data_IF_028039979283
#
_entry.id   IF_028039979283
#
_cell.length_a   1.000
_cell.length_b   1.000
_cell.length_c   1.000
_cell.angle_alpha   90.00
_cell.angle_beta   90.00
_cell.angle_gamma   90.00
#
_symmetry.space_group_name_H-M   'P 1'
#
loop_
_entity.id
_entity.type
_entity.pdbx_description
1 polymer ?
#
# COMPACT_ATOMS: atom_id res chain seq x y z
N UNK A 1 -3.15 -10.87 -14.50
CA UNK A 1 -3.88 -9.91 -13.29
C UNK A 1 -3.62 -8.23 -13.15
N UNK A 2 -4.46 -7.52 -13.44
CA UNK A 2 -4.53 -5.73 -13.56
C UNK A 2 -4.60 -5.44 -12.01
N UNK A 3 -3.77 -4.50 -11.79
CA UNK A 3 -3.95 -3.59 -10.81
C UNK A 3 -3.74 -2.39 -10.79
N UNK A 4 -4.79 -1.31 -10.57
CA UNK A 4 -4.86 -0.27 -10.58
C UNK A 4 -4.56 0.06 -9.26
N UNK A 5 -3.40 1.74 -9.12
CA UNK A 5 -3.25 2.26 -7.89
C UNK A 5 -4.40 3.23 -7.36
N UNK A 6 -4.75 3.04 -6.00
CA UNK A 6 -5.76 4.05 -5.86
C UNK A 6 -4.80 5.25 -5.13
N UNK A 7 -3.63 4.67 -4.57
CA UNK A 7 -2.87 5.70 -3.29
C UNK A 7 -2.05 5.31 -2.90
N UNK A 8 -1.11 6.33 -2.11
CA UNK A 8 0.01 5.89 -1.58
C UNK A 8 -0.56 5.94 -0.26
N UNK A 9 -0.12 4.49 0.42
CA UNK A 9 -0.57 3.79 2.00
C UNK A 9 0.28 4.71 3.00
N UNK A 10 -0.48 5.25 3.65
CA UNK A 10 -0.30 6.29 4.97
C UNK A 10 0.28 5.11 5.98
N UNK A 11 1.28 5.31 6.71
CA UNK A 11 1.83 3.87 8.09
C UNK A 11 0.97 4.88 9.10
N UNK A 12 0.59 4.01 9.97
CA UNK A 12 0.10 4.05 11.57
C UNK A 12 0.72 3.59 12.73
N UNK A 13 0.52 3.95 13.66
CA UNK A 13 1.28 3.37 15.27
C UNK A 13 1.25 1.82 14.90
N UNK A 14 0.62 1.00 13.91
CA UNK A 14 0.20 -0.16 14.19
C UNK A 14 1.53 -0.95 13.37
N UNK A 15 2.82 -0.36 12.87
CA UNK A 15 3.55 -0.93 12.64
C UNK A 15 4.81 -0.99 13.33
N UNK A 16 4.62 0.28 14.52
CA UNK A 16 5.61 0.20 15.60
C UNK A 16 5.10 -0.67 16.82
N UNK A 17 4.11 -2.12 16.41
CA UNK A 17 4.05 -2.90 17.58
C UNK A 17 4.84 -4.56 17.07
N UNK A 18 5.84 -5.34 18.29
CA UNK A 18 6.07 -6.25 17.80
C UNK A 18 4.93 -7.19 17.45
N UNK A 19 5.12 -7.97 16.37
CA UNK A 19 4.76 -8.87 15.58
C UNK A 19 4.15 -10.11 16.34
N UNK A 20 4.83 -10.84 17.20
CA UNK A 20 4.64 -12.02 17.94
C UNK A 20 4.09 -11.55 19.44
N UNK A 21 4.00 -10.43 19.51
CA UNK A 21 3.76 -10.21 21.52
C UNK A 21 2.55 -8.99 21.31
N UNK A 22 2.15 -8.39 20.37
CA UNK A 22 1.54 -7.20 20.24
C UNK A 22 1.79 -6.02 20.72
N UNK A 23 3.24 -5.97 21.67
CA UNK A 23 3.82 -4.65 22.31
C UNK A 23 4.28 -3.63 21.90
N UNK A 24 4.13 -2.75 22.42
CA UNK A 24 4.96 -1.33 21.40
C UNK A 24 5.86 -1.80 21.86
N UNK A 25 6.90 -1.69 20.62
CA UNK A 25 8.56 -1.50 21.13
C UNK A 25 8.92 -0.04 20.81
N UNK A 26 8.08 0.89 21.12
CA UNK A 26 8.40 2.84 20.64
C UNK A 26 7.81 3.17 19.65
N UNK A 27 8.65 4.45 18.62
CA UNK A 27 8.16 5.16 18.03
C UNK A 27 8.85 4.64 16.72
N UNK A 28 9.88 3.62 16.50
CA UNK A 28 10.15 3.34 15.16
C UNK A 28 9.61 2.26 15.17
N UNK A 29 8.97 1.85 13.51
CA UNK A 29 9.59 2.83 12.18
C UNK A 29 9.08 4.32 11.90
N UNK A 30 8.19 5.04 12.57
CA UNK A 30 7.55 6.16 12.21
C UNK A 30 8.43 7.34 12.16
N UNK A 31 9.27 7.42 12.84
CA UNK A 31 10.22 8.25 13.17
C UNK A 31 11.09 8.60 12.24
N UNK A 32 11.32 7.32 11.77
CA UNK A 32 12.34 6.88 9.78
C UNK A 32 11.67 7.69 9.16
N UNK A 33 10.14 7.18 8.93
CA UNK A 33 9.21 7.30 7.90
C UNK A 33 9.22 9.15 8.15
N UNK A 34 8.46 9.60 8.63
CA UNK A 34 8.91 10.90 9.24
C UNK A 34 10.00 12.03 8.73
N UNK A 35 10.94 11.21 8.89
CA UNK A 35 11.92 11.82 8.12
C UNK A 35 12.52 12.34 6.54
N UNK A 36 12.11 10.73 6.32
CA UNK A 36 12.28 10.34 4.66
C UNK A 36 11.26 10.10 3.67
N UNK A 37 9.87 9.61 4.39
CA UNK A 37 8.83 9.61 3.68
C UNK A 37 7.76 9.94 3.57
N UNK A 38 8.13 11.62 4.45
CA UNK A 38 6.30 12.58 4.58
C UNK A 38 5.74 13.09 3.32
N UNK A 39 4.97 12.63 3.58
CA UNK A 39 3.94 13.75 2.38
C UNK A 39 2.98 13.95 2.25
N UNK A 40 3.00 15.58 2.83
CA UNK A 40 1.78 16.49 3.46
C UNK A 40 1.91 15.96 5.23
N UNK A 41 1.11 15.25 5.38
CA UNK A 41 0.38 14.69 6.79
C UNK A 41 0.47 13.27 6.47
N UNK A 42 0.71 12.63 5.58
CA UNK A 42 1.09 11.39 5.61
C UNK A 42 2.08 10.62 5.41
N UNK A 43 2.88 9.42 6.29
CA UNK A 43 3.90 8.53 6.49
C UNK A 43 3.82 7.65 4.84
N UNK A 44 3.92 8.08 4.20
CA UNK A 44 3.97 7.26 2.77
C UNK A 44 4.83 6.32 2.93
N UNK A 45 4.32 5.02 3.20
CA UNK A 45 5.20 3.78 2.39
C UNK A 45 4.15 2.78 1.87
N UNK A 46 4.91 2.12 0.81
CA UNK A 46 4.11 1.16 -0.15
C UNK A 46 2.23 1.80 -1.23
N UNK A 47 1.43 1.20 -1.32
CA UNK A 47 0.64 1.41 -2.13
C UNK A 47 -0.47 0.69 -1.91
N UNK A 48 -1.57 1.48 -1.71
CA UNK A 48 -2.91 0.96 -1.85
C UNK A 48 -3.55 0.57 -3.17
N UNK A 49 -3.55 -0.83 -3.93
CA UNK A 49 -4.19 -1.32 -5.22
C UNK A 49 -5.27 -1.90 -5.20
N UNK A 50 -5.85 -1.84 -6.28
CA UNK A 50 -7.01 -2.13 -6.21
C UNK A 50 -7.49 -3.24 -7.63
N UNK A 51 -7.65 -4.66 -7.55
CA UNK A 51 -7.49 -5.40 -8.45
C UNK A 51 -8.71 -4.93 -9.27
N UNK A 52 -8.51 -5.27 -11.07
CA UNK A 52 -9.34 -4.86 -11.78
C UNK A 52 -10.08 -5.89 -12.43
N UNK A 53 -11.30 -6.39 -12.78
CA UNK A 53 -12.34 -6.95 -13.15
C UNK A 53 -11.77 -7.66 -14.79
N UNK A 54 -11.31 -8.90 -14.98
CA UNK A 54 -10.84 -9.27 -16.21
C UNK A 54 -12.31 -8.95 -17.19
N UNK A 55 -11.94 -8.23 -17.96
CA UNK A 55 -13.12 -9.11 -19.22
C UNK A 55 -14.02 -10.45 -19.28
N UNK A 56 -15.25 -10.41 -19.55
CA UNK A 56 -15.79 -11.89 -19.63
C UNK A 56 -16.02 -12.42 -18.44
N UNK A 57 -15.22 -12.12 -17.10
CA UNK A 57 -15.53 -12.74 -15.76
C UNK A 57 -16.66 -12.32 -14.99
N UNK A 58 -17.31 -13.32 -14.48
CA UNK A 58 -18.43 -13.11 -13.68
C UNK A 58 -17.99 -13.64 -12.09
N UNK A 59 -18.73 -12.98 -11.40
CA UNK A 59 -18.61 -13.68 -9.74
C UNK A 59 -18.09 -13.02 -8.77
N UNK A 60 -17.23 -13.60 -7.80
CA UNK A 60 -16.57 -13.18 -6.73
C UNK A 60 -15.19 -12.93 -6.89
N UNK A 61 -14.64 -14.21 -8.05
CA UNK A 61 -13.38 -14.21 -7.70
C UNK A 61 -13.02 -13.48 -9.28
N UNK A 62 -11.33 -12.59 -9.21
CA UNK A 62 -10.97 -11.89 -9.55
C UNK A 62 -9.52 -12.60 -10.61
N UNK A 63 -8.84 -13.46 -9.69
CA UNK A 63 -7.89 -14.21 -10.16
C UNK A 63 -6.89 -14.62 -8.96
N UNK A 64 -6.18 -15.40 -9.62
CA UNK A 64 -5.08 -15.87 -9.00
C UNK A 64 -3.40 -15.33 -8.97
N UNK A 65 -2.70 -15.14 -7.97
CA UNK A 65 -1.75 -14.71 -8.21
C UNK A 65 -0.82 -15.32 -6.89
N UNK A 66 0.30 -15.75 -8.02
CA UNK A 66 1.61 -16.85 -7.31
C UNK A 66 2.76 -15.82 -7.14
N UNK A 67 3.65 -16.45 -6.35
CA UNK A 67 5.36 -16.39 -6.01
C UNK A 67 6.03 -16.62 -7.47
N UNK A 68 6.95 -15.64 -7.79
CA UNK A 68 7.20 -15.93 -9.07
C UNK A 68 6.79 -15.31 -10.21
N UNK A 69 5.45 -15.13 -10.15
CA UNK A 69 4.62 -13.90 -11.59
C UNK A 69 4.63 -13.08 -11.90
N UNK A 70 5.70 -12.86 -13.25
CA UNK A 70 5.87 -11.66 -13.86
C UNK A 70 5.25 -10.57 -13.19
N UNK A 71 6.03 -9.46 -12.59
CA UNK A 71 5.31 -8.19 -12.78
C UNK A 71 5.60 -7.34 -14.33
N UNK A 72 4.68 -7.30 -14.96
CA UNK A 72 4.84 -5.88 -15.82
C UNK A 72 4.31 -4.86 -15.10
N UNK A 73 4.62 -3.69 -15.99
CA UNK A 73 4.71 -2.55 -15.67
C UNK A 73 4.30 -1.52 -16.97
N UNK A 74 3.11 -1.64 -17.27
CA UNK A 74 2.53 -1.04 -18.57
C UNK A 74 2.60 0.41 -18.09
N UNK A 75 2.57 1.41 -17.52
CA UNK A 75 2.22 2.26 -17.58
C UNK A 75 3.76 3.21 -16.56
N UNK A 76 4.26 4.24 -16.23
CA UNK A 76 4.87 5.09 -15.84
C UNK A 76 4.01 5.65 -14.55
N UNK A 77 5.00 5.56 -13.53
CA UNK A 77 3.98 6.27 -12.13
C UNK A 77 3.63 7.59 -12.18
N UNK A 78 2.13 7.79 -12.66
CA UNK A 78 1.53 9.01 -12.49
C UNK A 78 1.81 9.46 -10.53
N UNK A 79 2.27 10.99 -10.38
CA UNK A 79 1.75 10.99 -9.35
C UNK A 79 0.92 10.41 -8.94
N UNK A 80 0.80 9.92 -7.71
CA UNK A 80 -0.31 9.23 -6.76
C UNK A 80 -0.37 9.95 -5.89
N UNK A 81 -1.59 10.55 -5.27
CA UNK A 81 -1.34 11.15 -3.88
C UNK A 81 -1.40 10.93 -2.64
N UNK A 82 -0.75 11.16 -1.28
CA UNK A 82 -1.09 9.94 -0.47
C UNK A 82 -2.49 10.37 -0.56
N UNK A 83 -2.93 9.22 0.57
CA UNK A 83 -4.52 9.14 1.14
C UNK A 83 -4.71 10.56 1.97
N UNK A 84 -5.48 11.49 1.41
CA UNK A 84 -5.73 12.75 2.24
C UNK A 84 -6.46 12.25 3.09
N UNK A 85 -5.83 12.69 4.42
CA UNK A 85 -6.43 11.83 6.11
C UNK A 85 -7.79 12.87 6.18
N UNK A 86 -8.68 11.40 5.91
CA UNK A 86 -9.95 11.41 6.72
C UNK A 86 -10.32 12.64 7.37
N UNK A 87 -10.45 13.66 7.72
CA UNK A 87 -10.67 14.55 8.51
C UNK A 87 -11.76 14.00 9.97
#
# INVERSE_FOLDING_TARGET
MVFRTAELCGRCVVITLDQETGERRGAHPLRALARHHRYGRTLAFGLSMIPERPEGLSGDRLGIVRLGDEIKRPCRYAHVPPRSAAA
#
